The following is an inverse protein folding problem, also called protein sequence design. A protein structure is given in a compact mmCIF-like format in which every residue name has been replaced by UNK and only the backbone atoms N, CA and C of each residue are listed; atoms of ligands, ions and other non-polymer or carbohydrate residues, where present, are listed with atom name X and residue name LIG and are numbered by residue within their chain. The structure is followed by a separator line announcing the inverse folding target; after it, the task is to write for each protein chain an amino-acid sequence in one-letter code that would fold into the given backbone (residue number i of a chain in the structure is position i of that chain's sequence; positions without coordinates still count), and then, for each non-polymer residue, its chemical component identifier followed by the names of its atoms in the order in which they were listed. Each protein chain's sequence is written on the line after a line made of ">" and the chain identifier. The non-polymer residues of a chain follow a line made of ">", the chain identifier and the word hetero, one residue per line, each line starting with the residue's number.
data_IF_863751019086
#
_entry.id   IF_863751019086
#
_cell.length_a   1.000
_cell.length_b   1.000
_cell.length_c   1.000
_cell.angle_alpha   90.00
_cell.angle_beta   90.00
_cell.angle_gamma   90.00
#
_symmetry.space_group_name_H-M   'P 1'
#
loop_
_entity.id
_entity.type
_entity.pdbx_description
1 polymer ?
#
# COMPACT_ATOMS: atom_id res chain seq x y z
N UNK A 1 6.18 -24.55 10.73
CA UNK A 1 5.34 -22.92 11.41
C UNK A 1 6.94 -22.10 12.20
N UNK A 2 7.84 -21.77 11.15
CA UNK A 2 8.79 -21.21 11.99
C UNK A 2 9.53 -19.83 11.49
N UNK A 3 8.52 -19.46 10.07
CA UNK A 3 9.35 -18.08 9.54
C UNK A 3 9.48 -16.82 10.09
N UNK A 4 8.10 -16.59 10.65
CA UNK A 4 7.88 -15.48 10.93
C UNK A 4 9.00 -14.77 12.26
N UNK A 5 9.64 -15.58 13.29
CA UNK A 5 10.45 -14.81 14.45
C UNK A 5 11.38 -14.82 13.49
N UNK A 6 12.31 -15.17 12.62
CA UNK A 6 13.89 -15.03 12.21
C UNK A 6 13.32 -13.23 11.31
N UNK A 7 12.29 -12.85 10.60
CA UNK A 7 12.14 -12.33 9.54
C UNK A 7 11.91 -10.93 10.49
N UNK A 8 11.21 -11.04 11.59
CA UNK A 8 11.21 -10.13 12.92
C UNK A 8 12.27 -9.51 13.32
N UNK A 9 13.11 -10.23 13.78
CA UNK A 9 14.56 -10.07 14.22
C UNK A 9 15.48 -8.98 13.50
N UNK A 10 15.75 -10.05 12.21
CA UNK A 10 15.83 -9.19 11.25
C UNK A 10 16.06 -7.58 11.43
N UNK A 11 14.30 -7.49 10.68
CA UNK A 11 13.75 -6.45 10.82
C UNK A 11 13.95 -5.23 11.78
N UNK A 12 13.78 -5.66 12.99
CA UNK A 12 13.96 -5.09 14.91
C UNK A 12 15.20 -4.48 14.47
N UNK A 13 16.76 -5.78 14.33
CA UNK A 13 18.18 -4.97 14.56
C UNK A 13 18.50 -4.42 13.56
N UNK A 14 18.18 -4.21 12.27
CA UNK A 14 18.14 -3.61 11.25
C UNK A 14 17.87 -2.22 11.15
N UNK A 15 16.56 -1.72 12.17
CA UNK A 15 16.34 -0.69 11.88
C UNK A 15 16.83 0.13 13.63
N UNK A 16 17.00 -0.95 14.35
CA UNK A 16 18.49 -0.13 15.53
C UNK A 16 19.98 -0.33 14.93
N UNK A 17 20.31 -0.81 14.09
CA UNK A 17 21.81 -0.28 13.59
C UNK A 17 22.51 -1.87 14.18
N UNK A 18 21.82 -2.86 14.89
CA UNK A 18 22.53 -3.95 15.78
C UNK A 18 22.78 -4.95 14.88
N UNK A 19 23.82 -5.12 15.14
CA UNK A 19 24.22 -6.42 13.74
C UNK A 19 23.91 -8.06 14.03
N UNK A 20 23.02 -8.74 13.57
CA UNK A 20 22.37 -9.78 13.58
C UNK A 20 23.47 -10.70 13.51
N UNK A 21 23.63 -10.82 15.28
CA UNK A 21 24.25 -12.44 15.08
C UNK A 21 24.00 -13.59 15.32
N UNK A 22 24.17 -14.41 13.77
CA UNK A 22 24.28 -15.17 13.48
C UNK A 22 25.72 -15.89 13.64
N UNK A 23 25.90 -16.96 15.10
CA UNK A 23 26.64 -17.21 15.50
C UNK A 23 27.80 -18.16 14.43
N UNK A 24 28.10 -17.79 13.74
CA UNK A 24 29.27 -18.20 13.53
C UNK A 24 30.43 -17.12 12.85
N UNK A 25 31.45 -16.63 13.53
CA UNK A 25 32.53 -16.24 12.89
C UNK A 25 33.34 -17.24 11.83
N UNK A 26 33.29 -17.05 10.65
CA UNK A 26 34.15 -17.36 9.42
C UNK A 26 34.47 -16.02 8.76
N UNK A 27 36.08 -16.12 9.13
CA UNK A 27 36.57 -15.22 8.26
C UNK A 27 36.35 -15.59 6.84
N UNK A 28 35.75 -14.45 6.35
CA UNK A 28 35.65 -14.45 4.79
C UNK A 28 36.88 -14.74 3.82
N UNK A 29 36.85 -15.95 3.41
CA UNK A 29 37.61 -16.63 1.93
C UNK A 29 36.97 -15.69 0.73
N UNK A 30 37.89 -15.21 0.04
CA UNK A 30 37.60 -14.44 -1.05
C UNK A 30 36.66 -15.41 -2.50
N UNK A 31 35.70 -15.84 -2.51
CA UNK A 31 34.60 -15.85 -3.25
C UNK A 31 34.75 -15.02 -4.15
N UNK A 32 34.57 -15.33 -5.27
CA UNK A 32 34.77 -14.16 -7.36
C UNK A 32 33.28 -13.92 -6.74
N UNK A 33 32.09 -12.83 -6.32
CA UNK A 33 31.36 -12.82 -6.56
C UNK A 33 31.29 -11.07 -7.46
N UNK A 34 30.78 -10.38 -7.81
CA UNK A 34 30.17 -8.91 -8.47
C UNK A 34 29.83 -8.34 -7.07
N UNK A 35 30.91 -7.61 -6.69
CA UNK A 35 30.74 -6.45 -5.41
C UNK A 35 30.18 -5.39 -5.93
N UNK A 36 29.15 -4.39 -5.35
CA UNK A 36 28.06 -3.16 -5.59
C UNK A 36 28.42 -2.64 -4.25
N UNK A 37 29.16 -1.33 -4.43
CA UNK A 37 29.19 -0.69 -3.21
C UNK A 37 28.65 0.82 -3.61
N UNK A 38 27.75 1.04 -2.26
CA UNK A 38 26.90 2.25 -2.36
C UNK A 38 27.25 2.90 -1.06
N UNK A 39 28.43 3.15 -0.35
CA UNK A 39 28.58 4.23 -0.06
C UNK A 39 29.50 3.81 1.36
N UNK A 40 28.49 3.48 2.53
CA UNK A 40 29.41 2.24 3.57
C UNK A 40 28.42 0.94 3.06
N UNK A 41 27.62 0.61 2.58
CA UNK A 41 27.03 -0.41 1.64
C UNK A 41 27.34 -0.97 0.69
N UNK A 42 27.53 -2.57 0.82
CA UNK A 42 27.99 -3.45 -0.49
C UNK A 42 27.24 -4.22 -0.17
N UNK A 43 26.69 -4.75 -1.44
CA UNK A 43 26.19 -6.22 -1.96
C UNK A 43 26.95 -6.59 -2.60
N UNK A 44 27.31 -8.18 -2.26
CA UNK A 44 28.08 -9.39 -2.43
C UNK A 44 27.40 -10.33 -3.21
N UNK A 45 27.10 -11.31 -4.27
CA UNK A 45 26.48 -12.19 -4.81
C UNK A 45 27.48 -13.77 -4.33
N UNK A 46 26.74 -14.25 -3.63
CA UNK A 46 27.32 -15.82 -2.80
C UNK A 46 27.27 -16.35 -4.16
N UNK A 47 28.71 -17.40 -3.78
CA UNK A 47 28.77 -18.73 -4.65
C UNK A 47 27.35 -19.47 -4.74
N UNK A 48 26.36 -19.54 -3.63
CA UNK A 48 25.26 -20.08 -3.23
C UNK A 48 23.86 -19.52 -4.22
N UNK A 49 24.16 -18.53 -4.95
CA UNK A 49 23.13 -17.70 -5.59
C UNK A 49 21.83 -16.62 -4.61
N UNK A 50 22.89 -16.54 -3.35
CA UNK A 50 22.39 -15.58 -2.30
C UNK A 50 23.12 -14.04 -2.72
N UNK A 51 22.47 -13.46 -2.39
CA UNK A 51 23.26 -12.04 -1.89
C UNK A 51 23.29 -11.30 -0.56
N UNK A 52 24.32 -11.32 -0.36
CA UNK A 52 24.87 -10.52 0.88
C UNK A 52 24.87 -9.21 0.94
N UNK A 53 24.44 -8.87 2.19
CA UNK A 53 24.15 -7.30 2.54
C UNK A 53 24.91 -6.76 3.20
N UNK A 54 25.84 -6.03 2.95
CA UNK A 54 27.00 -5.41 4.48
C UNK A 54 26.93 -4.28 4.42
N UNK A 55 27.30 -3.72 5.78
CA UNK A 55 27.63 -2.81 6.01
C UNK A 55 28.80 -2.81 6.26
N UNK A 56 30.07 -1.47 5.98
CA UNK A 56 31.00 -1.38 6.54
C UNK A 56 31.74 -2.85 6.65
N UNK A 57 31.71 -3.57 5.57
CA UNK A 57 32.34 -5.17 5.36
C UNK A 57 31.69 -6.40 6.35
N UNK A 58 30.81 -5.44 7.18
CA UNK A 58 30.03 -6.78 8.06
C UNK A 58 28.48 -7.43 7.84
N UNK A 59 28.12 -8.41 7.27
CA UNK A 59 26.74 -8.52 6.79
C UNK A 59 25.96 -8.60 7.50
N UNK A 60 25.13 -7.68 7.07
CA UNK A 60 23.64 -7.38 7.90
C UNK A 60 22.35 -7.76 7.36
N UNK A 61 22.64 -8.78 6.00
CA UNK A 61 20.99 -9.43 5.81
C UNK A 61 21.46 -10.85 4.59
N UNK A 62 20.92 -11.62 4.57
CA UNK A 62 21.22 -12.20 3.05
C UNK A 62 19.91 -12.41 2.58
N UNK A 63 20.20 -12.82 1.36
CA UNK A 63 18.62 -12.65 0.58
C UNK A 63 19.02 -13.56 -0.87
N UNK A 64 17.85 -14.22 -0.85
CA UNK A 64 17.73 -15.53 -2.34
C UNK A 64 17.38 -14.34 -3.48
N UNK A 65 17.02 -13.52 -3.37
CA UNK A 65 16.91 -13.01 -4.84
C UNK A 65 16.98 -11.26 -4.57
N UNK A 66 17.48 -10.70 -5.69
CA UNK A 66 17.97 -9.58 -5.79
C UNK A 66 17.58 -8.71 -7.21
N UNK A 67 17.32 -7.77 -7.19
CA UNK A 67 17.25 -7.43 -8.39
C UNK A 67 18.10 -5.81 -8.48
N UNK A 68 19.38 -6.04 -9.72
CA UNK A 68 20.38 -5.04 -9.65
C UNK A 68 20.20 -3.81 -10.81
N UNK A 69 20.18 -2.81 -10.47
CA UNK A 69 20.18 -2.09 -11.74
C UNK A 69 21.09 -0.98 -11.39
N UNK A 70 21.34 -0.09 -12.20
CA UNK A 70 22.78 0.81 -11.87
C UNK A 70 22.82 2.15 -10.89
N UNK A 71 21.94 2.41 -10.08
CA UNK A 71 21.72 3.12 -8.79
C UNK A 71 21.68 2.45 -7.57
N UNK A 72 20.66 1.56 -7.80
CA UNK A 72 20.11 0.92 -7.10
C UNK A 72 19.89 -1.07 -7.06
N UNK A 73 19.94 -1.45 -5.70
CA UNK A 73 19.79 -2.80 -5.53
C UNK A 73 18.59 -3.25 -4.51
N UNK A 74 17.65 -3.83 -5.24
CA UNK A 74 16.13 -3.79 -4.74
C UNK A 74 16.08 -5.16 -4.02
N UNK A 75 15.65 -5.63 -2.94
CA UNK A 75 15.51 -7.04 -2.17
C UNK A 75 14.06 -7.13 -1.93
N UNK A 76 13.30 -7.96 -2.31
CA UNK A 76 11.82 -8.58 -2.12
C UNK A 76 12.24 -9.03 -0.69
N UNK A 77 11.26 -8.31 0.26
CA UNK A 77 10.83 -8.83 1.01
C UNK A 77 9.66 -9.50 1.29
N UNK A 78 9.05 -10.17 2.83
CA UNK A 78 7.55 -10.31 2.93
C UNK A 78 6.37 -9.79 2.89
N UNK A 79 5.75 -9.50 2.26
CA UNK A 79 4.08 -8.96 2.79
C UNK A 79 4.54 -7.65 1.97
N UNK A 80 4.82 -7.22 0.51
CA UNK A 80 4.90 -6.23 -0.49
C UNK A 80 5.75 -5.07 -0.02
N UNK A 81 6.82 -5.69 0.73
CA UNK A 81 7.88 -4.76 0.93
C UNK A 81 9.51 -4.96 0.45
N UNK A 82 10.12 -4.30 -0.17
CA UNK A 82 10.82 -3.81 -0.67
C UNK A 82 12.01 -3.05 -0.03
N UNK A 83 13.10 -3.89 0.21
CA UNK A 83 14.12 -3.25 0.75
C UNK A 83 15.42 -2.76 -0.56
N UNK A 84 15.27 -1.31 -0.66
CA UNK A 84 15.72 -0.40 -1.64
C UNK A 84 17.41 -0.26 -0.97
N UNK A 85 18.71 -0.56 -1.31
CA UNK A 85 20.14 -0.22 -1.16
C UNK A 85 20.44 1.05 -2.55
N UNK A 86 20.86 2.31 -2.39
CA UNK A 86 21.24 2.97 -2.84
C UNK A 86 22.91 3.86 -2.37
N UNK A 87 23.14 4.91 -3.38
CA UNK A 87 23.68 5.83 -2.54
C UNK A 87 23.26 6.73 -1.64
N UNK A 88 21.65 6.94 -1.59
CA UNK A 88 21.00 7.33 -0.58
C UNK A 88 20.85 6.86 0.84
N UNK A 89 21.31 5.52 1.10
CA UNK A 89 21.55 4.74 1.67
C UNK A 89 20.29 3.39 2.04
N UNK A 90 19.40 2.94 2.74
CA UNK A 90 18.62 1.82 2.87
C UNK A 90 17.16 2.52 3.45
N UNK A 91 16.57 1.97 2.36
CA UNK A 91 14.81 2.23 2.22
C UNK A 91 14.06 0.97 2.12
N UNK A 92 13.00 0.95 3.34
CA UNK A 92 11.94 -0.29 3.13
C UNK A 92 10.90 0.52 2.13
N UNK A 93 10.89 -0.05 1.03
CA UNK A 93 9.58 0.60 -0.12
C UNK A 93 8.58 -0.46 -0.38
N UNK A 94 7.39 0.43 0.28
CA UNK A 94 6.14 -0.56 -0.46
C UNK A 94 5.82 -0.72 -1.41
N UNK A 95 5.85 -1.83 -1.82
CA UNK A 95 4.77 -2.48 -3.15
C UNK A 95 3.65 -1.70 -4.07
N UNK A 96 4.03 -1.51 -4.87
CA UNK A 96 2.06 -0.61 -5.34
C UNK A 96 1.09 -1.64 -5.34
N UNK A 97 1.22 -3.38 -5.21
CA UNK A 97 0.13 -3.73 -4.83
C UNK A 97 -0.42 -3.73 -3.72
N UNK A 98 0.98 -3.73 -2.74
CA UNK A 98 0.27 -3.11 -1.09
C UNK A 98 0.21 -1.74 -0.74
N UNK A 99 0.57 -1.13 -1.73
CA UNK A 99 -0.08 0.39 -1.42
C UNK A 99 -1.43 0.73 -1.75
N UNK A 100 -1.99 -0.21 -3.02
CA UNK A 100 -3.24 -0.10 -3.89
C UNK A 100 -4.09 -0.62 -2.45
N UNK A 101 -3.79 -1.40 -1.62
CA UNK A 101 -4.55 -2.39 -0.64
C UNK A 101 -4.75 -1.75 0.68
N UNK A 102 -3.46 -1.06 0.94
CA UNK A 102 -3.69 0.06 1.68
C UNK A 102 -4.30 1.08 1.72
N UNK A 103 -4.30 1.68 0.21
CA UNK A 103 -5.77 2.99 -0.07
C UNK A 103 -6.55 2.39 -0.06
N UNK A 104 -6.92 1.14 -0.56
CA UNK A 104 -8.51 0.55 -0.07
C UNK A 104 -9.38 0.02 1.18
N UNK A 105 -8.15 0.00 2.01
CA UNK A 105 -8.23 0.12 3.50
C UNK A 105 -8.89 0.95 3.96
N UNK A 106 -7.98 2.05 3.65
CA UNK A 106 -7.87 3.84 4.25
C UNK A 106 -9.16 4.29 3.87
N UNK A 107 -9.73 4.19 2.57
CA UNK A 107 -11.20 4.37 2.36
C UNK A 107 -12.61 3.74 2.92
N UNK A 108 -12.08 2.56 2.63
CA UNK A 108 -13.24 1.82 3.01
C UNK A 108 -13.10 0.63 3.96
N UNK A 109 -11.91 0.19 4.58
CA UNK A 109 -11.79 -0.65 5.62
C UNK A 109 -11.67 -0.24 6.79
N UNK A 110 -11.46 -1.14 7.69
CA UNK A 110 -11.12 -1.15 9.30
C UNK A 110 -9.95 -2.58 9.79
N UNK A 111 -9.48 -2.08 10.61
CA UNK A 111 -8.39 -2.90 11.05
C UNK A 111 -8.54 -2.99 12.34
N UNK A 112 -8.96 -4.01 12.94
CA UNK A 112 -10.09 -3.87 14.16
C UNK A 112 -9.05 -5.10 15.17
N UNK A 113 -9.24 -4.34 16.76
CA UNK A 113 -8.69 -5.58 17.36
C UNK A 113 -9.80 -5.63 18.56
N UNK A 114 -10.07 -6.51 18.59
CA UNK A 114 -11.50 -6.46 19.78
C UNK A 114 -10.77 -8.09 20.73
N UNK A 115 -11.63 -7.24 21.93
CA UNK A 115 -11.28 -8.03 23.60
C UNK A 115 -12.53 -8.63 23.93
N UNK A 116 -13.41 -9.55 23.66
CA UNK A 116 -14.40 -10.07 24.37
C UNK A 116 -14.07 -11.27 26.22
N UNK A 117 -15.07 -11.07 26.73
CA UNK A 117 -15.11 -11.62 27.68
C UNK A 117 -16.11 -12.70 28.11
N UNK A 118 -15.31 -14.11 27.44
CA UNK A 118 -16.50 -15.45 27.66
C UNK A 118 -17.42 -15.45 29.45
N UNK A 119 -18.09 -16.31 28.83
CA UNK A 119 -18.67 -16.93 30.30
C UNK A 119 -17.55 -18.10 30.89
N UNK A 120 -17.21 -17.78 31.86
CA UNK A 120 -16.11 -18.55 33.12
C UNK A 120 -14.67 -17.50 32.85
N UNK A 121 -14.80 -16.11 32.80
CA UNK A 121 -13.78 -15.04 32.88
C UNK A 121 -12.93 -15.76 32.25
N UNK A 122 -12.71 -16.24 30.90
CA UNK A 122 -11.65 -16.09 29.60
C UNK A 122 -12.11 -15.32 28.89
N UNK A 123 -10.87 -14.55 27.84
CA UNK A 123 -11.27 -13.49 27.27
C UNK A 123 -10.49 -13.80 25.58
N UNK A 124 -11.63 -13.83 25.01
CA UNK A 124 -11.54 -13.97 23.09
C UNK A 124 -10.88 -12.85 22.86
N UNK A 125 -9.54 -13.20 21.96
CA UNK A 125 -9.24 -12.38 21.55
C UNK A 125 -8.95 -12.19 19.84
N UNK A 126 -9.91 -10.97 19.30
CA UNK A 126 -9.82 -11.55 17.56
C UNK A 126 -8.88 -10.15 17.19
N UNK A 127 -8.04 -10.48 15.76
CA UNK A 127 -7.84 -9.66 15.09
C UNK A 127 -8.24 -9.81 13.81
N UNK A 128 -8.62 -8.41 12.83
CA UNK A 128 -9.46 -8.90 11.87
C UNK A 128 -9.01 -7.19 11.22
N UNK A 129 -9.09 -7.63 9.54
CA UNK A 129 -8.74 -6.65 8.86
C UNK A 129 -9.89 -6.65 8.22
N UNK A 130 -10.93 -5.78 8.06
CA UNK A 130 -12.36 -5.57 6.83
C UNK A 130 -12.05 -4.60 6.06
N UNK A 131 -12.47 -4.84 4.66
CA UNK A 131 -12.78 -4.10 3.71
C UNK A 131 -14.55 -4.75 3.21
N UNK A 132 -15.35 -2.76 3.14
CA UNK A 132 -16.45 -3.00 2.94
C UNK A 132 -16.82 -2.47 1.07
N UNK A 133 -17.25 -2.98 0.72
CA UNK A 133 -17.82 -2.23 -1.00
C UNK A 133 -19.45 -2.62 -1.32
N UNK A 134 -19.39 -1.62 -2.10
CA UNK A 134 -20.99 -1.96 -2.68
C UNK A 134 -20.94 -2.68 -3.87
N UNK A 135 -19.55 -2.64 -4.45
CA UNK A 135 -18.70 -2.91 -5.55
C UNK A 135 -17.95 -4.26 -5.35
N UNK A 136 -18.29 -5.65 -6.53
CA UNK A 136 -17.85 -6.88 -6.26
C UNK A 136 -16.57 -6.78 -7.18
N UNK A 137 -16.26 -5.79 -7.85
CA UNK A 137 -15.16 -6.12 -8.57
C UNK A 137 -13.83 -5.56 -7.75
N UNK A 138 -14.13 -3.97 -6.77
CA UNK A 138 -13.04 -3.88 -5.59
C UNK A 138 -13.08 -5.07 -4.25
N UNK A 139 -14.02 -5.58 -4.46
CA UNK A 139 -14.20 -6.47 -3.07
C UNK A 139 -13.04 -8.01 -3.65
N UNK A 140 -13.50 -7.95 -4.91
CA UNK A 140 -12.30 -9.35 -5.78
C UNK A 140 -11.23 -8.64 -5.78
N UNK A 141 -10.86 -7.38 -6.08
CA UNK A 141 -9.22 -6.63 -5.92
C UNK A 141 -8.74 -6.78 -4.73
N UNK A 142 -9.61 -6.50 -3.76
CA UNK A 142 -9.30 -6.59 -2.36
C UNK A 142 -8.85 -8.41 -2.00
N UNK A 143 -9.61 -8.97 -2.02
CA UNK A 143 -8.88 -10.49 -2.26
C UNK A 143 -7.94 -11.21 -2.78
N UNK A 144 -8.21 -10.71 -4.11
CA UNK A 144 -6.49 -11.02 -5.14
C UNK A 144 -5.29 -10.26 -4.04
N UNK A 145 -5.52 -8.82 -4.00
CA UNK A 145 -4.15 -8.26 -3.48
C UNK A 145 -3.78 -9.05 -2.23
N UNK A 146 -5.02 -9.32 -1.60
CA UNK A 146 -4.42 -9.96 0.33
C UNK A 146 -4.19 -11.28 -0.17
N UNK A 147 -4.33 -11.82 -1.34
CA UNK A 147 -4.13 -13.41 -1.17
C UNK A 147 -2.33 -13.64 -2.21
N UNK A 148 -2.26 -12.67 -3.19
CA UNK A 148 -0.74 -12.29 -3.97
C UNK A 148 0.30 -11.98 -2.00
N UNK A 149 0.38 -10.28 -1.44
CA UNK A 149 0.81 -9.77 -0.66
C UNK A 149 0.63 -10.52 0.70
N UNK A 150 -0.18 -11.43 1.34
CA UNK A 150 -0.11 -12.22 2.63
C UNK A 150 -0.38 -13.80 2.23
N UNK A 151 -0.91 -14.48 0.94
CA UNK A 151 -1.12 -15.64 1.06
C UNK A 151 -2.43 -16.16 1.23
N UNK A 152 -3.25 -15.16 1.74
CA UNK A 152 -4.36 -15.29 2.37
C UNK A 152 -5.76 -14.77 1.59
N UNK A 153 -6.93 -15.40 1.67
CA UNK A 153 -8.09 -15.27 1.05
C UNK A 153 -9.07 -14.47 2.21
N UNK A 154 -9.61 -13.25 1.83
CA UNK A 154 -10.51 -12.99 3.25
C UNK A 154 -12.46 -14.12 3.02
N UNK A 155 -12.56 -13.90 3.71
CA UNK A 155 -14.01 -14.60 4.02
C UNK A 155 -14.84 -13.32 3.27
N UNK A 156 -15.86 -13.93 2.80
CA UNK A 156 -16.95 -12.81 2.34
C UNK A 156 -18.11 -12.68 2.94
N UNK A 157 -18.94 -11.63 3.44
CA UNK A 157 -20.58 -11.98 3.98
C UNK A 157 -21.19 -10.94 3.24
N UNK A 158 -22.52 -11.32 3.03
CA UNK A 158 -22.85 -10.52 2.15
C UNK A 158 -24.22 -10.06 2.86
N UNK A 159 -24.46 -8.84 2.60
CA UNK A 159 -25.53 -8.01 3.82
C UNK A 159 -26.32 -7.72 2.98
N UNK A 160 -27.19 -8.49 2.76
CA UNK A 160 -28.93 -8.46 1.72
C UNK A 160 -29.62 -7.18 1.65
N UNK A 161 -29.03 -6.52 3.09
CA UNK A 161 -30.52 -5.23 3.24
C UNK A 161 -29.67 -3.64 1.85
N UNK A 162 -28.28 -3.48 1.91
CA UNK A 162 -27.85 -2.93 1.50
C UNK A 162 -26.57 -3.10 0.49
N UNK A 163 -27.20 -4.54 0.00
CA UNK A 163 -26.00 -4.94 -1.22
C UNK A 163 -24.29 -4.77 -0.28
N UNK A 164 -23.80 -4.78 0.30
CA UNK A 164 -22.64 -4.27 0.76
C UNK A 164 -22.34 -5.93 1.36
N UNK A 165 -21.03 -5.90 0.34
CA UNK A 165 -20.16 -7.09 0.44
C UNK A 165 -19.27 -6.72 1.74
N UNK A 166 -18.74 -7.45 2.82
CA UNK A 166 -17.99 -7.33 3.75
C UNK A 166 -16.63 -8.40 3.55
N UNK A 167 -15.53 -7.80 3.00
CA UNK A 167 -14.08 -8.74 3.09
C UNK A 167 -13.49 -9.25 4.74
N UNK A 168 -13.37 -10.17 5.12
CA UNK A 168 -13.23 -10.01 6.36
C UNK A 168 -11.39 -11.00 6.34
N UNK A 169 -10.29 -10.58 6.91
CA UNK A 169 -9.03 -11.46 7.17
C UNK A 169 -9.30 -11.22 8.76
N UNK A 170 -8.86 -12.59 9.37
CA UNK A 170 -8.99 -12.74 10.71
C UNK A 170 -7.14 -13.36 10.64
N UNK A 171 -6.12 -12.61 10.96
CA UNK A 171 -5.01 -12.65 11.25
C UNK A 171 -3.99 -11.69 11.98
N UNK A 172 -3.54 -12.17 13.16
CA UNK A 172 -2.97 -11.82 13.81
C UNK A 172 -1.72 -10.67 12.92
N UNK A 173 -0.80 -11.20 12.22
CA UNK A 173 0.46 -10.49 11.55
C UNK A 173 -0.02 -9.41 10.89
N UNK A 174 -1.38 -9.85 9.70
CA UNK A 174 -1.78 -8.53 8.77
C UNK A 174 -2.08 -7.29 9.74
N UNK A 175 -2.60 -7.83 10.70
CA UNK A 175 -3.44 -6.86 12.11
C UNK A 175 -1.95 -5.12 12.42
N UNK A 176 -0.78 -6.06 12.56
CA UNK A 176 0.59 -5.66 13.08
C UNK A 176 0.98 -5.28 12.01
N UNK A 177 1.40 -5.99 10.71
CA UNK A 177 1.89 -5.54 9.87
C UNK A 177 1.03 -3.85 9.27
N UNK A 178 0.12 -4.21 9.26
CA UNK A 178 -1.10 -2.64 8.56
C UNK A 178 -1.05 -1.36 9.79
N UNK A 179 -0.73 -2.13 11.19
CA UNK A 179 -0.72 -0.97 11.77
C UNK A 179 0.47 -0.04 12.16
N UNK A 180 1.75 -1.00 12.06
CA UNK A 180 3.16 -0.66 11.81
C UNK A 180 3.20 0.49 10.80
N UNK A 181 2.20 0.55 9.78
CA UNK A 181 2.41 1.49 8.63
C UNK A 181 1.01 2.53 8.87
N UNK A 182 0.80 2.91 10.16
CA UNK A 182 -0.33 3.84 10.60
C UNK A 182 -1.70 3.65 10.27
N UNK A 183 -1.86 2.47 9.60
CA UNK A 183 -3.25 2.04 9.07
C UNK A 183 -4.03 1.40 9.99
N UNK A 184 -4.34 2.47 10.98
CA UNK A 184 -5.80 1.91 12.22
C UNK A 184 -6.75 1.75 11.79
N UNK A 185 -7.24 1.44 13.18
CA UNK A 185 -8.57 0.26 13.34
C UNK A 185 -9.60 1.07 13.15
N UNK A 186 -10.43 2.09 12.37
CA UNK A 186 -11.69 3.17 12.26
C UNK A 186 -11.79 2.95 11.24
N UNK A 187 -13.20 3.29 10.77
CA UNK A 187 -13.71 3.61 9.95
C UNK A 187 -13.15 6.01 9.33
N UNK A 188 -12.60 5.72 10.41
CA UNK A 188 -12.71 7.17 10.43
C UNK A 188 -11.08 8.03 10.57
N UNK A 189 -9.95 7.01 10.50
CA UNK A 189 -8.74 7.25 10.88
C UNK A 189 -7.27 6.41 10.49
N UNK A 190 -7.14 7.11 9.51
CA UNK A 190 -5.95 6.78 8.64
C UNK A 190 -5.19 7.79 8.19
N UNK A 191 -3.27 7.17 7.98
CA UNK A 191 -2.29 8.05 7.89
C UNK A 191 -2.09 7.30 6.47
N UNK A 192 -1.15 7.94 5.59
CA UNK A 192 -0.32 7.61 4.40
C UNK A 192 0.97 7.67 4.72
N UNK A 193 1.68 6.15 4.54
CA UNK A 193 2.97 5.97 4.87
C UNK A 193 3.81 6.38 3.69
N UNK A 194 3.67 7.64 3.54
CA UNK A 194 4.82 8.39 2.89
C UNK A 194 6.01 7.89 2.13
N UNK A 195 6.86 8.04 3.97
CA UNK A 195 8.14 7.88 3.74
C UNK A 195 8.38 6.35 3.40
N UNK A 196 7.71 5.33 2.88
CA UNK A 196 7.17 3.72 2.46
C UNK A 196 7.54 3.90 1.14
N UNK A 197 6.82 4.93 0.47
CA UNK A 197 5.90 5.11 -0.90
C UNK A 197 6.82 5.73 -2.17
N UNK A 198 7.14 4.87 -2.83
CA UNK A 198 7.90 5.63 -4.32
C UNK A 198 7.10 6.27 -5.09
N UNK A 199 7.28 6.60 -6.24
CA UNK A 199 6.26 7.74 -7.06
C UNK A 199 4.95 6.36 -7.58
N UNK A 200 5.21 5.33 -7.87
CA UNK A 200 4.44 3.91 -8.13
C UNK A 200 3.29 3.54 -7.11
N UNK A 201 4.48 3.64 -5.50
CA UNK A 201 3.41 3.35 -4.27
C UNK A 201 2.30 4.29 -4.32
N UNK A 202 2.90 5.88 -4.72
CA UNK A 202 2.01 6.62 -4.19
C UNK A 202 1.04 6.82 -5.24
N UNK A 203 0.94 7.07 -6.56
CA UNK A 203 0.18 6.46 -7.33
C UNK A 203 -1.04 5.25 -7.25
N UNK A 204 -0.32 4.13 -7.08
CA UNK A 204 -1.01 3.27 -6.57
C UNK A 204 -2.07 2.96 -5.28
N UNK A 205 -1.57 4.06 -3.81
CA UNK A 205 -2.03 4.04 -3.13
C UNK A 205 -2.94 5.10 -3.28
N UNK A 206 -3.00 6.50 -3.76
CA UNK A 206 -4.39 7.41 -4.17
C UNK A 206 -5.27 6.73 -5.19
N UNK A 207 -4.98 5.65 -5.98
CA UNK A 207 -5.98 4.97 -6.83
C UNK A 207 -6.92 3.89 -5.98
N UNK A 208 -6.34 3.32 -4.85
CA UNK A 208 -6.88 2.20 -4.56
C UNK A 208 -7.81 3.17 -3.59
N UNK A 209 -7.39 4.22 -2.95
CA UNK A 209 -8.12 5.12 -1.76
C UNK A 209 -9.40 5.76 -2.82
N UNK A 210 -9.16 6.54 -3.86
CA UNK A 210 -10.38 6.87 -4.59
C UNK A 210 -11.17 5.62 -5.32
N UNK A 211 -10.64 5.05 -5.51
CA UNK A 211 -12.00 3.45 -5.76
C UNK A 211 -12.62 3.31 -4.63
N UNK A 212 -12.28 3.41 -3.71
CA UNK A 212 -13.24 3.64 -2.00
C UNK A 212 -13.93 4.80 -1.92
N UNK A 213 -13.24 5.80 -1.24
CA UNK A 213 -14.39 7.25 -1.03
C UNK A 213 -13.65 8.27 -2.14
N UNK A 214 -13.79 7.93 -3.67
CA UNK A 214 -13.59 9.27 -4.50
C UNK A 214 -15.13 9.16 -5.09
N UNK A 215 -14.62 10.31 -5.88
CA UNK A 215 -16.54 10.70 -6.12
C UNK A 215 -16.07 11.64 -7.35
N UNK A 216 -16.76 10.85 -8.98
CA UNK A 216 -16.57 11.23 -10.25
C UNK A 216 -18.12 11.68 -10.64
N UNK A 217 -17.76 12.90 -11.00
CA UNK A 217 -19.03 13.10 -11.80
C UNK A 217 -18.99 14.29 -13.12
N UNK A 218 -20.09 13.79 -13.80
CA UNK A 218 -19.76 14.61 -15.35
C UNK A 218 -21.40 15.50 -15.61
N UNK A 219 -21.33 16.54 -15.79
CA UNK A 219 -22.60 17.04 -16.19
C UNK A 219 -22.16 17.92 -17.55
N UNK A 220 -23.18 17.78 -18.47
CA UNK A 220 -22.33 18.24 -19.79
C UNK A 220 -21.01 17.75 -20.08
N UNK A 221 -20.39 18.97 -20.40
CA UNK A 221 -19.07 18.34 -20.87
C UNK A 221 -18.03 18.56 -19.64
N UNK A 222 -18.23 18.94 -18.50
CA UNK A 222 -17.51 19.00 -16.93
C UNK A 222 -17.62 17.61 -16.65
N UNK A 223 -16.23 17.51 -15.78
CA UNK A 223 -16.28 16.44 -14.82
C UNK A 223 -15.61 17.06 -13.93
N UNK A 224 -15.76 16.16 -12.82
CA UNK A 224 -15.76 16.91 -11.73
C UNK A 224 -14.78 15.44 -10.77
N UNK A 225 -13.62 15.88 -10.01
CA UNK A 225 -13.02 14.61 -9.30
C UNK A 225 -12.70 15.19 -7.97
N UNK A 226 -13.15 14.55 -6.86
CA UNK A 226 -12.97 14.44 -5.69
C UNK A 226 -12.91 13.80 -4.69
N UNK A 227 -11.81 13.53 -3.72
CA UNK A 227 -11.73 13.23 -2.75
C UNK A 227 -12.51 13.45 -1.66
N UNK A 228 -13.16 12.36 -0.79
CA UNK A 228 -13.73 12.90 0.68
C UNK A 228 -13.07 11.73 1.33
N UNK A 229 -13.33 12.17 2.77
CA UNK A 229 -13.21 11.84 4.05
C UNK A 229 -13.85 12.52 5.18
N UNK A 230 -14.40 11.72 6.52
CA UNK A 230 -14.51 12.49 7.90
C UNK A 230 -13.71 12.47 8.58
N UNK A 231 -12.10 12.05 8.07
CA UNK A 231 -10.87 12.43 8.80
C UNK A 231 -9.70 13.18 8.04
N UNK A 232 -9.84 14.39 8.60
CA UNK A 232 -9.41 15.83 7.91
C UNK A 232 -7.33 15.49 8.20
N UNK A 233 -7.19 15.07 8.92
CA UNK A 233 -5.35 15.09 8.64
C UNK A 233 -5.21 14.16 7.63
N UNK A 234 -5.50 12.81 7.37
CA UNK A 234 -5.29 11.32 6.33
C UNK A 234 -5.85 11.89 5.03
N UNK A 235 -6.89 12.80 4.44
CA UNK A 235 -6.94 13.99 4.05
C UNK A 235 -5.93 14.42 3.17
N UNK A 236 -5.65 15.45 4.33
CA UNK A 236 -4.49 16.03 3.92
C UNK A 236 -2.93 15.66 3.68
N UNK A 237 -2.79 14.52 4.30
CA UNK A 237 -1.79 14.27 3.87
C UNK A 237 -1.44 13.12 2.14
N UNK A 238 -2.89 12.91 1.99
CA UNK A 238 -3.77 12.55 0.79
C UNK A 238 -3.42 13.42 -0.11
N UNK A 239 -3.86 15.23 -0.14
CA UNK A 239 -3.38 15.56 -0.84
C UNK A 239 -1.73 16.15 -0.92
N UNK A 240 -0.94 16.06 -0.11
CA UNK A 240 -0.05 16.22 -0.09
C UNK A 240 0.89 15.04 -0.91
N UNK A 241 0.49 13.87 -0.87
CA UNK A 241 0.75 12.61 -1.96
C UNK A 241 0.66 13.65 -3.24
N UNK A 242 -0.49 13.77 -3.47
CA UNK A 242 -0.88 14.57 -5.10
C UNK A 242 -0.15 15.35 -5.49
N UNK A 243 0.64 16.30 -4.59
CA UNK A 243 1.18 17.59 -4.79
C UNK A 243 2.69 16.98 -5.02
N UNK A 244 3.34 15.83 -3.99
CA UNK A 244 4.71 14.76 -4.41
C UNK A 244 4.66 14.28 -6.01
N UNK A 245 3.11 14.37 -6.39
CA UNK A 245 3.05 13.66 -7.62
C UNK A 245 3.08 14.73 -8.68
N UNK A 246 3.16 16.26 -8.40
CA UNK A 246 3.19 17.28 -9.15
C UNK A 246 1.72 17.61 -10.04
N UNK A 247 1.09 17.45 -9.05
CA UNK A 247 -0.67 18.30 -9.25
C UNK A 247 -0.66 18.99 -8.59
N UNK A 248 -1.82 19.93 -8.67
CA UNK A 248 -2.19 21.04 -8.05
C UNK A 248 -3.39 21.12 -7.19
N UNK A 249 -3.85 20.11 -6.17
CA UNK A 249 -5.37 19.96 -5.94
C UNK A 249 -5.72 21.08 -5.14
N UNK A 250 -6.78 21.51 -5.02
CA UNK A 250 -7.84 22.82 -4.36
C UNK A 250 -7.50 22.52 -2.96
N UNK A 251 -7.60 23.29 -2.29
CA UNK A 251 -8.20 23.42 -0.62
C UNK A 251 -9.18 22.43 -0.09
N UNK A 252 -8.48 21.87 0.92
CA UNK A 252 -9.82 20.49 1.58
C UNK A 252 -10.74 21.92 2.02
N UNK A 253 -12.05 21.56 1.78
CA UNK A 253 -13.49 22.33 1.97
C UNK A 253 -13.91 21.27 3.52
N UNK A 254 -14.54 22.22 4.15
CA UNK A 254 -15.52 21.35 5.79
C UNK A 254 -16.97 21.33 4.74
N UNK A 255 -17.77 20.13 4.97
CA UNK A 255 -18.78 20.08 4.97
C UNK A 255 -19.90 19.49 6.24
N UNK A 256 -20.66 20.36 6.83
CA UNK A 256 -21.39 19.98 7.74
C UNK A 256 -22.95 19.17 7.20
N UNK A 257 -23.22 17.72 7.66
CA UNK A 257 -23.88 17.12 7.27
C UNK A 257 -24.83 16.76 8.20
N UNK A 258 -26.01 15.90 8.48
CA UNK A 258 -26.59 15.18 9.58
C UNK A 258 -25.90 14.26 10.25
N UNK A 259 -25.14 13.63 9.23
CA UNK A 259 -24.36 12.41 9.77
C UNK A 259 -22.83 12.84 10.62
N UNK A 260 -22.19 13.96 10.46
CA UNK A 260 -20.84 14.36 10.68
C UNK A 260 -20.14 15.57 10.01
N UNK A 261 -19.21 15.43 10.14
CA UNK A 261 -18.35 16.05 9.15
C UNK A 261 -17.36 15.96 8.42
N UNK A 262 -17.53 16.18 6.75
CA UNK A 262 -17.20 14.84 5.93
C UNK A 262 -15.90 16.59 5.30
N UNK A 263 -15.04 16.69 5.25
CA UNK A 263 -13.88 17.11 4.52
C UNK A 263 -13.59 16.41 2.84
N UNK A 264 -13.53 17.51 2.10
CA UNK A 264 -13.14 16.93 0.95
C UNK A 264 -11.92 18.05 0.07
N UNK A 265 -11.21 17.47 -0.80
CA UNK A 265 -10.65 18.30 -1.96
C UNK A 265 -11.12 17.65 -3.22
N UNK A 266 -11.02 18.93 -4.14
CA UNK A 266 -11.44 18.58 -5.79
C UNK A 266 -9.66 18.26 -6.39
N UNK A 267 -9.80 17.90 -8.07
CA UNK A 267 -8.51 18.04 -8.66
C UNK A 267 -8.94 19.06 -9.53
N UNK A 268 -8.13 19.94 -9.79
CA UNK A 268 -8.25 21.14 -10.93
C UNK A 268 -8.62 20.81 -12.38
N UNK A 269 -9.44 21.48 -13.04
CA UNK A 269 -9.95 20.98 -14.59
C UNK A 269 -8.81 20.85 -15.67
N UNK A 270 -7.52 21.84 -15.54
CA UNK A 270 -6.90 21.56 -16.29
C UNK A 270 -6.05 20.01 -16.09
N UNK A 271 -5.79 19.36 -14.77
CA UNK A 271 -5.51 18.39 -14.71
C UNK A 271 -6.26 16.72 -14.78
N UNK A 272 -7.23 17.48 -14.85
CA UNK A 272 -8.22 15.81 -14.95
C UNK A 272 -8.13 14.65 -15.98
N UNK A 273 -7.54 15.36 -17.07
CA UNK A 273 -6.65 14.23 -18.05
C UNK A 273 -5.65 13.58 -17.51
N UNK A 274 -4.73 13.98 -17.24
CA UNK A 274 -3.76 13.99 -16.34
C UNK A 274 -3.77 12.51 -15.06
N UNK A 275 -4.98 13.07 -14.04
CA UNK A 275 -5.33 12.22 -12.95
C UNK A 275 -5.66 10.77 -13.35
N UNK A 276 -6.51 11.75 -14.60
CA UNK A 276 -7.28 9.79 -15.16
C UNK A 276 -6.33 8.81 -15.60
N UNK A 277 -5.46 9.37 -16.87
CA UNK A 277 -3.84 8.53 -17.59
C UNK A 277 -3.32 8.00 -16.43
N UNK A 278 -2.78 8.74 -15.07
CA UNK A 278 -1.36 8.22 -14.00
C UNK A 278 -2.05 8.07 -12.86
N UNK A 279 -3.42 8.10 -12.79
CA UNK A 279 -4.24 7.28 -11.47
C UNK A 279 -5.19 6.75 -11.65
N UNK A 280 -6.32 7.08 -12.06
CA UNK A 280 -7.40 6.70 -12.36
C UNK A 280 -8.21 6.21 -11.18
N UNK A 281 -9.31 5.15 -11.28
CA UNK A 281 -9.75 4.37 -10.87
C UNK A 281 -9.85 2.78 -10.76
N UNK A 282 -9.95 2.01 -9.78
CA UNK A 282 -10.55 1.05 -9.77
C UNK A 282 -12.19 0.66 -9.79
N UNK A 283 -12.55 1.50 -9.93
CA UNK A 283 -14.20 1.64 -9.69
C UNK A 283 -14.46 1.50 -10.66
N UNK A 284 -15.53 0.63 -11.47
CA UNK A 284 -15.88 0.27 -12.91
C UNK A 284 -16.91 1.67 -13.39
N UNK A 285 -17.41 2.03 -12.08
CA UNK A 285 -18.46 3.49 -12.55
C UNK A 285 -17.58 4.69 -13.02
N UNK A 286 -16.46 4.70 -12.15
CA UNK A 286 -15.46 5.65 -12.34
C UNK A 286 -14.64 5.69 -13.85
N UNK A 287 -14.26 4.39 -13.85
CA UNK A 287 -13.72 4.22 -15.20
C UNK A 287 -14.83 4.84 -16.87
N UNK A 288 -15.92 4.14 -16.39
CA UNK A 288 -16.94 4.56 -17.55
C UNK A 288 -17.01 5.93 -17.77
N UNK A 289 -17.43 6.73 -16.98
CA UNK A 289 -17.47 7.98 -16.49
C UNK A 289 -16.13 8.84 -17.35
N UNK A 290 -14.92 8.29 -16.83
CA UNK A 290 -13.44 8.52 -17.46
C UNK A 290 -13.51 8.95 -18.80
N UNK A 291 -13.70 7.23 -19.61
CA UNK A 291 -13.87 7.11 -21.03
C UNK A 291 -15.00 7.99 -21.13
N UNK A 292 -15.55 8.03 -21.18
CA UNK A 292 -16.78 9.09 -21.68
C UNK A 292 -16.50 10.64 -21.57
N UNK A 293 -15.78 11.37 -20.26
CA UNK A 293 -15.18 12.14 -20.76
C UNK A 293 -14.24 12.80 -21.96
N UNK A 294 -12.93 11.35 -22.02
CA UNK A 294 -11.97 11.67 -22.38
C UNK A 294 -12.52 11.52 -24.11
N UNK A 295 -13.46 10.95 -24.34
CA UNK A 295 -14.32 10.66 -25.69
C UNK A 295 -14.89 11.98 -25.90
N UNK A 296 -15.64 12.79 -25.47
CA UNK A 296 -16.01 13.80 -25.58
C UNK A 296 -15.11 15.15 -25.88
N UNK A 297 -13.51 15.26 -25.00
CA UNK A 297 -13.06 16.06 -25.26
C UNK A 297 -11.61 15.81 -26.21
N UNK A 298 -11.89 14.75 -26.96
CA UNK A 298 -11.22 14.58 -28.52
C UNK A 298 -10.01 13.75 -27.89
N UNK A 299 -9.83 12.67 -26.86
CA UNK A 299 -8.67 12.28 -26.59
C UNK A 299 -8.95 10.72 -27.13
N UNK A 300 -7.85 10.09 -27.44
CA UNK A 300 -8.25 8.45 -27.54
C UNK A 300 -7.97 7.82 -26.94
N UNK A 301 -8.72 7.04 -26.55
CA UNK A 301 -9.07 6.00 -25.40
C UNK A 301 -8.47 4.66 -25.66
N UNK A 302 -7.79 4.27 -25.44
CA UNK A 302 -6.86 2.81 -25.05
C UNK A 302 -7.91 1.73 -25.01
N UNK A 303 -8.39 1.08 -25.96
CA UNK A 303 -9.15 -0.27 -25.92
C UNK A 303 -8.14 -1.15 -24.56
N UNK A 304 -8.70 -1.35 -23.73
CA UNK A 304 -8.11 -1.99 -23.25
C UNK A 304 -8.63 -3.58 -23.58
N UNK A 305 -7.55 -4.42 -23.66
CA UNK A 305 -7.17 -5.71 -23.87
C UNK A 305 -8.28 -6.10 -23.27
N UNK A 306 -9.64 -6.85 -22.79
CA UNK A 306 -10.33 -7.41 -22.03
C UNK A 306 -9.69 -8.62 -22.35
N UNK A 307 -8.39 -9.10 -21.37
CA UNK A 307 -8.59 -10.77 -21.73
C UNK A 307 -9.57 -11.61 -21.24
N UNK A 308 -10.19 -12.21 -22.77
CA UNK A 308 -11.24 -13.15 -22.59
C UNK A 308 -10.28 -14.72 -22.13
#
# INVERSE_FOLDING_TARGET
>A
MGGGSAIRRVKRNFLQGKPVSTGKKEVCAKTQGTVIVFGEYGVHKSGKGEYELLRKGVTIGIFSEAQIKEDEVLFALSHGVILEVSKGGIKEIITPEKATLLGLIAADGSNMFRREQRLRGSYRTEYSTRFYSDDKELANLFSMLSEEIYGITPHHYNRKKDNLITSVIYNKGIFYDLTDLNIKGGPYEFHVPRDHLNNDGKKAFVKGFFSGDGNVSIAGDKITIRFYSSYKEGLEELRLVLIDLGFHPHEILEYVQPTGIVYCFSVPREEHVKFINEIGSYKPRHVRIFEEYLRKSGYEVEKRDDGS
#
